data_IF_975977957990
#
_entry.id   IF_975977957990
#
_cell.length_a   1.000
_cell.length_b   1.000
_cell.length_c   1.000
_cell.angle_alpha   90.00
_cell.angle_beta   90.00
_cell.angle_gamma   90.00
#
_symmetry.space_group_name_H-M   'P 1'
#
loop_
_entity.id
_entity.type
_entity.pdbx_description
1 polymer ?
#
# COMPACT_ATOMS: atom_id res chain seq x y z
N UNK A 1 -47.49 -63.51 34.11
CA UNK A 1 -47.85 -62.68 33.35
C UNK A 1 -46.80 -62.42 31.78
N UNK A 2 -46.76 -63.09 31.12
CA UNK A 2 -45.77 -62.68 30.08
C UNK A 2 -46.29 -62.92 28.38
N UNK A 3 -46.10 -62.08 27.73
CA UNK A 3 -46.41 -62.63 26.04
C UNK A 3 -45.34 -61.55 25.95
N UNK A 4 -45.16 -61.87 24.25
CA UNK A 4 -44.10 -62.04 23.68
C UNK A 4 -43.83 -60.83 22.13
N UNK A 5 -42.75 -60.73 21.70
CA UNK A 5 -42.37 -61.20 20.30
C UNK A 5 -42.95 -59.99 18.71
N UNK A 6 -42.39 -59.98 18.44
CA UNK A 6 -41.91 -59.43 17.18
C UNK A 6 -42.97 -60.45 15.47
N UNK A 7 -43.36 -59.25 14.99
CA UNK A 7 -43.19 -59.52 13.46
C UNK A 7 -43.35 -58.40 12.35
N UNK A 8 -42.21 -58.57 10.80
CA UNK A 8 -42.03 -57.80 10.11
C UNK A 8 -43.05 -58.01 9.37
N UNK A 9 -43.92 -56.97 8.64
CA UNK A 9 -43.80 -56.97 7.08
C UNK A 9 -44.39 -55.65 6.28
N UNK A 10 -43.22 -55.21 5.27
CA UNK A 10 -43.43 -54.66 3.68
C UNK A 10 -44.75 -54.64 3.21
N UNK A 11 -44.60 -53.45 2.98
CA UNK A 11 -45.59 -52.93 1.48
C UNK A 11 -46.93 -52.46 1.06
N UNK A 12 -47.23 -51.88 1.03
CA UNK A 12 -48.12 -51.63 -0.81
C UNK A 12 -48.09 -49.89 -0.64
N UNK A 13 -47.43 -49.66 -2.22
CA UNK A 13 -47.70 -48.19 -2.90
C UNK A 13 -49.10 -48.28 -3.21
N UNK A 14 -49.55 -46.71 -3.37
CA UNK A 14 -50.22 -46.01 -4.13
C UNK A 14 -50.11 -44.54 -4.53
N UNK A 15 -50.37 -44.87 -5.81
CA UNK A 15 -50.07 -42.72 -6.35
C UNK A 15 -51.46 -42.58 -6.47
N UNK A 16 -51.27 -41.10 -6.37
CA UNK A 16 -51.98 -40.27 -6.59
C UNK A 16 -51.54 -38.45 -6.78
N UNK A 17 -51.30 -38.02 -8.34
CA UNK A 17 -51.61 -36.65 -8.30
C UNK A 17 -50.52 -35.49 -7.83
N UNK A 18 -49.60 -35.32 -8.75
CA UNK A 18 -49.05 -34.25 -8.35
C UNK A 18 -49.77 -33.32 -9.76
N UNK A 19 -50.09 -31.87 -8.98
CA UNK A 19 -50.73 -31.17 -10.11
C UNK A 19 -49.68 -30.29 -10.15
N UNK A 20 -48.73 -29.91 -11.51
CA UNK A 20 -47.45 -28.73 -12.11
C UNK A 20 -48.11 -27.88 -12.27
N UNK A 21 -48.10 -26.83 -11.37
CA UNK A 21 -48.00 -25.24 -11.22
C UNK A 21 -46.62 -24.75 -12.24
N UNK A 22 -47.09 -24.42 -13.57
CA UNK A 22 -46.03 -23.95 -14.36
C UNK A 22 -45.37 -22.33 -13.76
N UNK A 23 -44.64 -22.19 -13.01
CA UNK A 23 -44.20 -20.98 -12.59
C UNK A 23 -43.15 -20.52 -13.49
N UNK A 24 -43.98 -19.14 -14.49
CA UNK A 24 -42.78 -18.14 -15.48
C UNK A 24 -41.94 -17.77 -14.21
N UNK A 25 -40.76 -18.26 -14.77
CA UNK A 25 -39.28 -17.66 -14.74
C UNK A 25 -39.27 -16.61 -15.37
N UNK A 26 -39.45 -15.15 -15.35
CA UNK A 26 -39.12 -14.54 -15.68
C UNK A 26 -37.97 -13.80 -15.27
N UNK A 27 -36.75 -14.57 -16.89
CA UNK A 27 -35.59 -14.35 -17.02
C UNK A 27 -35.37 -12.51 -16.73
N UNK A 28 -34.88 -12.25 -15.74
CA UNK A 28 -34.27 -10.87 -15.21
C UNK A 28 -32.84 -11.26 -16.78
N UNK A 29 -32.68 -9.44 -17.14
CA UNK A 29 -31.23 -9.60 -17.83
C UNK A 29 -30.69 -9.60 -17.17
N UNK A 30 -29.27 -10.11 -17.05
CA UNK A 30 -27.99 -10.06 -16.56
C UNK A 30 -27.15 -9.13 -16.83
N UNK A 31 -27.34 -7.68 -15.76
CA UNK A 31 -26.64 -6.89 -16.87
C UNK A 31 -25.36 -7.01 -17.05
N UNK A 32 -24.78 -6.40 -18.56
CA UNK A 32 -23.93 -6.65 -18.77
C UNK A 32 -22.18 -6.60 -17.94
N UNK A 33 -21.62 -7.61 -17.80
CA UNK A 33 -20.45 -6.83 -17.20
C UNK A 33 -19.58 -6.27 -17.93
N UNK A 34 -19.12 -4.96 -16.97
CA UNK A 34 -18.72 -3.98 -17.67
C UNK A 34 -17.41 -4.33 -17.92
N UNK A 35 -16.96 -4.42 -19.76
CA UNK A 35 -15.47 -5.36 -20.06
C UNK A 35 -14.31 -3.97 -18.98
N UNK A 36 -13.59 -4.46 -18.45
CA UNK A 36 -12.78 -3.42 -18.27
C UNK A 36 -11.78 -2.93 -19.13
N UNK A 37 -11.93 -1.51 -19.13
CA UNK A 37 -11.43 -0.38 -19.91
C UNK A 37 -9.73 -0.94 -19.80
N UNK A 38 -9.27 -1.22 -21.28
CA UNK A 38 -7.86 -1.25 -21.77
C UNK A 38 -6.79 -0.27 -20.55
N UNK A 39 -5.83 -1.02 -19.86
CA UNK A 39 -5.35 0.22 -19.61
C UNK A 39 -4.38 1.18 -20.36
N UNK A 40 -4.33 2.62 -19.86
CA UNK A 40 -3.56 3.27 -21.00
C UNK A 40 -2.12 4.25 -20.29
N UNK A 41 -1.18 4.09 -21.12
CA UNK A 41 -0.37 4.85 -21.05
C UNK A 41 -0.55 6.65 -20.36
N UNK A 42 -0.14 6.70 -18.93
CA UNK A 42 -0.51 8.33 -18.23
C UNK A 42 1.23 8.96 -17.48
N UNK A 43 1.72 9.38 -18.73
CA UNK A 43 3.05 10.09 -17.94
C UNK A 43 2.77 11.76 -16.96
N UNK A 44 3.84 12.23 -16.46
CA UNK A 44 3.45 13.22 -15.21
C UNK A 44 4.22 14.23 -15.92
N UNK A 45 4.92 15.36 -14.77
CA UNK A 45 4.96 16.30 -15.34
C UNK A 45 6.73 16.09 -15.35
N UNK A 46 6.78 15.29 -14.37
CA UNK A 46 8.67 14.41 -14.30
C UNK A 46 8.89 13.85 -15.41
N UNK A 47 7.85 13.66 -16.61
CA UNK A 47 8.26 12.61 -17.60
C UNK A 47 8.10 10.96 -17.42
N UNK A 48 7.67 10.95 -16.14
CA UNK A 48 7.63 9.45 -15.45
C UNK A 48 6.32 8.77 -16.13
N UNK A 49 6.26 7.79 -16.72
CA UNK A 49 4.82 7.25 -17.72
C UNK A 49 4.98 5.99 -16.49
N UNK A 50 3.41 5.63 -16.36
CA UNK A 50 2.76 4.59 -15.74
C UNK A 50 1.95 4.02 -16.78
N UNK A 51 1.68 2.41 -16.98
CA UNK A 51 0.46 1.27 -17.32
C UNK A 51 -1.10 1.90 -16.17
N UNK A 52 -1.76 2.84 -16.27
CA UNK A 52 -2.90 3.29 -15.00
C UNK A 52 -4.20 2.66 -15.87
N UNK A 53 -5.04 1.92 -15.24
CA UNK A 53 -6.30 1.23 -15.44
C UNK A 53 -7.58 2.46 -15.41
N UNK A 54 -7.91 2.97 -16.68
CA UNK A 54 -9.05 3.93 -16.93
C UNK A 54 -9.56 4.09 -15.77
N UNK A 55 -10.74 2.71 -14.89
CA UNK A 55 -11.93 2.71 -14.32
C UNK A 55 -10.95 3.53 -12.68
N UNK A 56 -9.10 3.72 -12.92
CA UNK A 56 -9.12 4.82 -11.16
C UNK A 56 -8.87 5.69 -11.74
N UNK A 57 -8.86 6.41 -12.87
CA UNK A 57 -8.34 8.28 -13.16
C UNK A 57 -8.91 9.08 -12.22
N UNK A 58 -10.28 8.96 -12.56
CA UNK A 58 -10.72 9.80 -11.81
C UNK A 58 -11.00 10.00 -10.45
N UNK A 59 -10.39 8.46 -9.44
CA UNK A 59 -10.12 8.34 -8.40
C UNK A 59 -9.03 8.70 -7.96
N UNK A 60 -7.98 8.83 -8.41
CA UNK A 60 -6.76 9.47 -8.63
C UNK A 60 -6.75 10.77 -8.82
N UNK A 61 -7.30 11.30 -9.55
CA UNK A 61 -7.41 12.59 -9.63
C UNK A 61 -8.11 13.45 -8.40
N UNK A 62 -9.20 12.73 -7.98
CA UNK A 62 -9.51 13.27 -7.18
C UNK A 62 -8.84 12.75 -5.27
N UNK A 63 -8.53 11.73 -5.10
CA UNK A 63 -7.07 11.65 -4.31
C UNK A 63 -6.09 12.85 -4.38
N UNK A 64 -5.61 13.03 -5.43
CA UNK A 64 -4.56 13.90 -5.98
C UNK A 64 -4.93 14.64 -5.24
N UNK A 65 -6.35 15.80 -5.67
CA UNK A 65 -6.87 16.85 -5.12
C UNK A 65 -7.14 16.97 -3.69
N UNK A 66 -7.45 16.24 -3.04
CA UNK A 66 -7.55 15.84 -1.90
C UNK A 66 -6.35 15.77 -0.79
N UNK A 67 -5.43 15.16 -0.88
CA UNK A 67 -4.13 15.20 -0.66
C UNK A 67 -3.63 16.43 -0.88
N UNK A 68 -3.38 17.04 -1.87
CA UNK A 68 -2.74 18.37 -2.19
C UNK A 68 -3.70 19.83 -1.35
N UNK A 69 -4.78 19.57 -0.61
CA UNK A 69 -5.70 20.42 0.11
C UNK A 69 -4.64 19.97 1.50
N UNK A 70 -5.04 18.91 1.54
CA UNK A 70 -4.61 18.58 3.27
C UNK A 70 -3.30 19.08 3.74
N UNK A 71 -2.10 19.02 1.94
CA UNK A 71 -0.84 19.74 2.61
C UNK A 71 -0.90 20.76 2.69
N UNK A 72 -1.54 21.78 1.89
CA UNK A 72 -1.81 23.08 1.90
C UNK A 72 -2.55 23.29 3.14
N UNK A 73 -3.08 22.97 3.96
CA UNK A 73 -3.81 23.01 4.65
C UNK A 73 -3.25 22.98 6.22
N UNK A 74 -2.16 21.98 6.30
CA UNK A 74 -1.02 21.60 7.08
C UNK A 74 -0.13 22.70 6.46
N UNK A 75 0.66 23.24 6.02
CA UNK A 75 1.66 24.01 5.56
C UNK A 75 0.94 25.54 6.12
N UNK A 76 -0.40 25.77 5.73
CA UNK A 76 -1.08 27.38 6.46
C UNK A 76 -0.57 27.47 7.65
N UNK A 77 -0.74 26.43 8.47
CA UNK A 77 -0.79 26.08 9.71
C UNK A 77 0.77 26.41 10.53
N UNK A 78 2.25 26.66 9.64
CA UNK A 78 3.12 27.03 9.83
C UNK A 78 3.63 25.35 9.51
N UNK A 79 3.16 24.70 9.25
CA UNK A 79 4.30 23.29 9.55
C UNK A 79 5.41 23.03 8.10
N UNK A 80 6.21 22.63 8.21
CA UNK A 80 7.26 21.99 7.66
C UNK A 80 6.78 20.44 7.09
N UNK A 81 6.25 20.36 5.75
CA UNK A 81 5.84 19.16 5.14
C UNK A 81 6.73 17.88 4.71
N UNK A 82 6.56 16.79 5.23
CA UNK A 82 7.53 15.56 5.13
C UNK A 82 6.53 14.71 4.13
N UNK A 83 7.11 13.95 3.43
CA UNK A 83 6.34 12.41 2.91
C UNK A 83 6.95 11.17 3.16
N UNK A 84 6.64 10.47 3.82
CA UNK A 84 6.97 9.29 4.27
C UNK A 84 6.81 8.19 3.27
N UNK A 85 7.78 7.65 2.81
CA UNK A 85 7.95 6.49 2.46
C UNK A 85 8.16 5.55 2.82
N UNK A 86 7.28 4.26 2.59
CA UNK A 86 7.74 2.55 3.30
C UNK A 86 6.59 1.85 2.66
N UNK A 87 7.09 0.57 2.84
CA UNK A 87 6.44 -0.60 1.86
C UNK A 87 5.26 -0.74 2.33
N UNK A 88 4.26 0.02 1.86
CA UNK A 88 2.69 -0.96 1.94
C UNK A 88 2.27 -2.14 1.45
N UNK A 89 2.94 -2.56 0.59
CA UNK A 89 2.63 -3.85 -0.06
C UNK A 89 3.11 -5.42 0.59
N UNK A 90 2.49 -6.37 0.66
CA UNK A 90 2.32 -7.71 1.40
C UNK A 90 3.64 -8.99 0.86
N UNK A 91 4.21 -7.70 -0.59
CA UNK A 91 5.11 -8.79 -1.33
C UNK A 91 6.17 -9.05 -0.30
N UNK A 92 6.63 -10.67 -1.03
CA UNK A 92 7.72 -10.74 -0.50
C UNK A 92 7.63 -11.62 0.92
N UNK A 93 6.04 -11.36 1.52
CA UNK A 93 6.06 -11.88 2.86
C UNK A 93 5.58 -11.16 4.22
N UNK A 94 5.88 -9.54 3.57
CA UNK A 94 5.05 -8.99 4.32
C UNK A 94 3.43 -8.97 4.66
N UNK A 95 2.33 -8.22 5.55
CA UNK A 95 1.25 -7.80 5.31
C UNK A 95 0.89 -6.53 5.51
N UNK A 96 -0.04 -6.41 4.63
CA UNK A 96 -0.60 -4.90 4.28
C UNK A 96 -0.98 -4.23 5.58
N UNK A 97 -1.78 -4.94 6.29
CA UNK A 97 -2.43 -4.13 7.60
C UNK A 97 -1.29 -4.23 8.61
N UNK A 98 -0.33 -4.83 8.79
CA UNK A 98 1.04 -4.45 9.79
C UNK A 98 1.96 -3.33 9.06
N UNK A 99 1.83 -3.58 7.68
CA UNK A 99 2.83 -2.13 7.50
C UNK A 99 2.12 -1.19 7.31
N UNK A 100 0.80 -0.94 7.17
CA UNK A 100 -0.10 -0.11 7.45
C UNK A 100 0.52 0.69 8.66
N UNK A 101 0.02 -0.31 9.78
CA UNK A 101 0.33 -0.18 11.01
C UNK A 101 1.68 0.52 11.61
N UNK A 102 2.83 -0.41 10.97
CA UNK A 102 4.20 0.29 11.37
C UNK A 102 4.31 1.82 10.39
N UNK A 103 3.77 1.95 9.07
CA UNK A 103 3.71 3.37 8.36
C UNK A 103 3.22 4.07 9.51
N UNK A 104 1.88 4.28 10.18
CA UNK A 104 2.05 5.00 11.29
C UNK A 104 2.41 5.54 12.26
N UNK A 105 3.06 4.08 12.57
CA UNK A 105 4.09 4.29 13.52
C UNK A 105 5.60 5.02 13.38
N UNK A 106 5.95 5.05 12.10
CA UNK A 106 6.80 5.80 11.41
C UNK A 106 6.37 6.80 11.71
N UNK A 107 5.64 7.82 11.04
CA UNK A 107 4.76 8.99 10.51
C UNK A 107 4.56 9.46 12.44
N UNK A 108 4.13 9.06 12.91
CA UNK A 108 4.47 9.22 14.77
C UNK A 108 5.69 9.89 14.76
N UNK A 109 6.46 8.75 14.87
CA UNK A 109 7.84 9.04 15.78
C UNK A 109 8.35 10.31 14.81
N UNK A 110 8.44 10.37 13.76
CA UNK A 110 9.02 11.15 12.65
C UNK A 110 8.12 12.76 12.92
N UNK A 111 7.33 13.07 13.21
CA UNK A 111 5.96 14.17 14.08
C UNK A 111 7.29 14.41 15.18
N UNK A 112 6.43 13.34 16.05
CA UNK A 112 7.53 13.50 17.31
C UNK A 112 9.07 14.08 17.71
N UNK A 113 9.64 13.74 16.77
CA UNK A 113 11.01 13.89 16.86
C UNK A 113 11.48 15.30 16.48
N UNK A 114 10.70 15.51 15.27
CA UNK A 114 10.60 17.52 14.23
C UNK A 114 9.72 18.29 15.20
N UNK A 115 9.36 17.74 16.38
CA UNK A 115 8.01 18.43 16.87
C UNK A 115 6.29 18.61 16.14
N UNK A 116 5.39 18.38 17.21
CA UNK A 116 4.06 17.87 16.05
C UNK A 116 3.27 19.17 15.86
N UNK A 117 4.15 20.37 16.46
CA UNK A 117 3.45 22.01 15.69
C UNK A 117 4.32 22.58 14.69
N UNK A 118 5.40 21.69 14.31
CA UNK A 118 6.17 22.01 13.60
C UNK A 118 6.39 21.53 12.35
N UNK A 119 5.95 19.56 12.16
CA UNK A 119 5.97 19.09 11.31
C UNK A 119 4.52 18.33 11.11
N UNK A 120 4.05 18.28 9.73
CA UNK A 120 3.48 17.00 9.22
C UNK A 120 3.76 16.05 8.81
N UNK A 121 4.18 14.96 8.57
CA UNK A 121 4.23 13.59 7.82
C UNK A 121 3.40 13.44 6.75
N UNK A 122 3.20 13.51 5.83
CA UNK A 122 2.19 12.86 4.75
C UNK A 122 2.61 11.41 4.95
N UNK A 123 1.67 10.51 5.19
CA UNK A 123 1.60 8.93 5.51
C UNK A 123 0.41 8.20 4.32
N UNK A 124 0.87 7.44 3.30
CA UNK A 124 0.64 7.07 2.18
C UNK A 124 -0.41 5.63 2.69
N UNK A 125 -0.22 5.19 3.84
CA UNK A 125 -0.98 4.14 4.56
C UNK A 125 -2.09 4.57 5.17
N UNK A 126 -2.35 6.25 5.37
CA UNK A 126 -3.17 6.50 5.57
C UNK A 126 -4.34 7.03 4.88
N UNK A 127 -3.58 7.94 3.31
CA UNK A 127 -3.80 8.70 2.09
C UNK A 127 -3.87 8.01 0.83
N UNK A 128 -3.95 6.62 0.55
CA UNK A 128 -3.91 6.17 -0.14
C UNK A 128 -5.47 5.69 -0.71
N UNK A 129 -6.33 6.16 -0.34
CA UNK A 129 -7.41 6.10 -0.64
C UNK A 129 -8.65 4.68 -0.84
N UNK A 130 -10.08 4.89 0.08
CA UNK A 130 -10.59 3.33 0.06
C UNK A 130 -10.94 3.29 -1.18
N UNK A 131 -11.14 4.17 -2.13
CA UNK A 131 -11.87 3.88 -3.88
C UNK A 131 -10.45 3.04 -4.50
N UNK A 132 -9.05 3.16 -4.55
CA UNK A 132 -8.60 2.72 -5.43
C UNK A 132 -8.25 0.85 -4.41
N UNK A 133 -9.12 0.12 -4.12
CA UNK A 133 -9.12 -1.38 -3.73
C UNK A 133 -9.15 -2.08 -5.55
N UNK A 134 -8.21 -2.92 -5.52
CA UNK A 134 -7.70 -3.71 -6.97
C UNK A 134 -6.55 -2.43 -7.80
N UNK A 135 -6.46 -1.71 -7.64
CA UNK A 135 -5.62 -0.91 -8.21
C UNK A 135 -4.53 -1.62 -8.49
N UNK A 136 -3.32 -1.33 -9.11
CA UNK A 136 -2.23 -1.95 -9.47
C UNK A 136 -0.82 -0.55 -9.05
N UNK A 137 0.25 -1.59 -8.27
CA UNK A 137 1.08 -0.54 -8.00
C UNK A 137 1.71 0.48 -9.12
N UNK A 138 1.31 0.74 -10.37
CA UNK A 138 1.24 1.51 -11.13
C UNK A 138 0.55 2.29 -10.95
N UNK A 139 -0.93 2.27 -10.78
CA UNK A 139 -2.02 3.20 -10.85
C UNK A 139 -1.88 3.88 -9.44
N UNK A 140 -0.95 3.75 -8.46
CA UNK A 140 -0.79 4.03 -6.83
C UNK A 140 0.19 5.06 -7.25
N UNK A 141 1.13 4.66 -7.72
CA UNK A 141 2.76 5.38 -8.04
C UNK A 141 2.28 6.47 -9.35
N UNK A 142 0.91 6.16 -10.15
CA UNK A 142 0.90 8.06 -11.29
C UNK A 142 0.09 8.60 -10.01
N UNK A 143 -0.51 8.24 -9.07
CA UNK A 143 -1.02 9.33 -7.74
C UNK A 143 0.49 9.94 -7.74
N UNK A 144 0.91 8.87 -6.79
CA UNK A 144 2.14 9.41 -5.49
C UNK A 144 3.24 10.74 -6.73
N UNK A 145 2.81 9.78 -7.90
CA UNK A 145 3.91 10.80 -8.45
C UNK A 145 3.27 12.18 -8.76
N UNK A 146 2.41 12.32 -8.86
CA UNK A 146 1.36 13.50 -9.15
C UNK A 146 1.16 14.34 -7.76
N UNK A 147 1.09 13.77 -7.06
CA UNK A 147 1.33 14.58 -5.26
C UNK A 147 2.61 14.99 -5.26
N UNK A 148 3.80 14.19 -5.24
CA UNK A 148 4.78 14.18 -5.20
C UNK A 148 5.73 15.50 -5.92
N UNK A 149 5.47 15.47 -7.00
CA UNK A 149 5.81 16.34 -8.21
C UNK A 149 5.47 17.65 -8.23
N UNK A 150 4.27 17.56 -7.61
CA UNK A 150 3.71 19.11 -7.50
C UNK A 150 3.29 19.75 -8.98
N UNK A 151 2.87 20.58 -8.83
CA UNK A 151 2.34 21.45 -10.46
C UNK A 151 3.26 21.58 -11.25
N UNK A 152 5.04 22.01 -10.71
CA UNK A 152 6.00 22.40 -12.28
C UNK A 152 6.78 21.21 -11.83
N UNK A 153 6.32 20.12 -11.73
CA UNK A 153 7.45 18.93 -10.88
C UNK A 153 9.05 19.46 -10.49
N UNK A 154 8.53 19.93 -9.20
CA UNK A 154 9.60 20.88 -8.61
C UNK A 154 9.30 20.58 -6.76
N UNK A 155 8.28 19.56 -6.87
CA UNK A 155 7.98 19.48 -5.23
C UNK A 155 8.01 20.49 -4.47
N UNK A 156 6.72 21.66 -4.75
CA UNK A 156 6.99 22.65 -4.32
C UNK A 156 6.43 22.52 -2.58
N UNK A 157 5.28 21.39 -2.53
CA UNK A 157 4.96 20.83 -1.06
C UNK A 157 5.36 20.74 -0.48
N UNK A 158 6.45 20.22 -0.18
CA UNK A 158 7.27 19.22 0.26
C UNK A 158 9.06 19.83 0.56
N UNK A 159 9.18 20.21 1.98
CA UNK A 159 10.65 19.98 2.25
C UNK A 159 11.48 19.22 2.55
N UNK A 160 11.17 17.75 2.76
CA UNK A 160 11.85 16.36 3.13
C UNK A 160 10.63 15.18 2.54
N UNK A 161 11.51 14.29 2.50
CA UNK A 161 10.87 12.92 2.31
C UNK A 161 11.96 11.80 3.22
N UNK A 162 11.41 11.31 4.00
CA UNK A 162 11.71 10.32 4.87
C UNK A 162 11.83 8.72 4.29
N UNK A 163 12.81 8.06 4.25
CA UNK A 163 12.38 6.77 3.63
C UNK A 163 13.00 5.49 4.69
N UNK A 164 11.61 4.93 5.02
CA UNK A 164 11.75 3.94 5.85
C UNK A 164 13.09 2.90 5.89
N UNK A 165 13.65 2.40 6.64
CA UNK A 165 14.48 1.15 7.18
C UNK A 165 14.33 0.91 8.33
N UNK A 166 15.73 -0.84 7.83
CA UNK A 166 15.54 -1.72 9.10
C UNK A 166 14.82 -1.01 10.23
N UNK A 167 15.80 -0.36 10.50
CA UNK A 167 15.86 0.38 11.81
C UNK A 167 14.29 0.58 12.68
N UNK A 168 13.57 1.16 11.76
CA UNK A 168 11.80 1.75 11.55
C UNK A 168 11.09 0.39 11.98
N UNK A 169 11.65 -0.37 11.16
CA UNK A 169 10.68 -1.76 11.54
C UNK A 169 10.78 -2.65 12.85
N UNK A 170 12.27 -2.64 12.90
CA UNK A 170 12.88 -3.08 14.02
C UNK A 170 12.16 -2.69 15.42
N UNK A 171 11.82 -1.35 15.41
CA UNK A 171 11.21 -0.58 16.54
C UNK A 171 9.99 -0.97 16.64
N UNK A 172 9.27 -1.01 15.89
CA UNK A 172 7.98 -1.71 15.87
C UNK A 172 7.42 -3.41 16.52
N UNK A 173 8.63 -3.87 16.44
CA UNK A 173 8.82 -5.29 16.78
C UNK A 173 9.14 -5.24 17.83
N UNK A 174 9.73 -4.12 18.74
CA UNK A 174 10.74 -4.30 20.01
C UNK A 174 12.15 -5.04 19.76
N UNK A 175 12.61 -5.28 18.66
CA UNK A 175 13.70 -6.37 17.98
C UNK A 175 15.02 -5.58 18.76
N UNK A 176 15.86 -6.39 19.22
CA UNK A 176 16.93 -5.96 20.24
C UNK A 176 18.62 -6.43 19.45
N UNK A 177 18.19 -7.09 18.17
CA UNK A 177 19.61 -7.56 17.56
C UNK A 177 19.85 -9.08 18.28
N UNK A 178 19.02 -9.35 18.75
CA UNK A 178 19.16 -10.69 19.77
C UNK A 178 17.97 -11.83 19.87
N UNK A 179 17.90 -12.49 19.10
CA UNK A 179 16.96 -14.01 18.44
C UNK A 179 15.98 -13.10 17.84
N UNK A 180 15.87 -12.25 17.59
CA UNK A 180 15.04 -11.58 16.46
C UNK A 180 14.18 -11.93 15.79
N UNK A 181 14.93 -13.34 15.33
CA UNK A 181 13.91 -14.26 14.03
C UNK A 181 12.59 -14.87 15.15
N UNK A 182 13.26 -15.21 16.42
CA UNK A 182 12.37 -16.28 17.05
C UNK A 182 11.07 -15.49 18.19
N UNK A 183 11.66 -13.36 17.74
CA UNK A 183 10.36 -12.95 18.64
C UNK A 183 9.14 -12.79 16.93
N UNK A 184 10.04 -12.46 16.03
CA UNK A 184 9.22 -12.29 14.87
C UNK A 184 8.45 -13.53 14.39
N UNK A 185 8.67 -14.69 14.76
CA UNK A 185 7.79 -16.06 14.91
C UNK A 185 6.54 -15.85 15.95
N UNK A 186 7.32 -15.55 17.02
CA UNK A 186 6.60 -15.35 18.10
C UNK A 186 5.28 -14.49 18.21
N UNK A 187 5.53 -13.14 17.47
CA UNK A 187 4.73 -12.28 16.96
C UNK A 187 3.94 -12.74 15.90
N UNK A 188 3.99 -13.41 14.77
CA UNK A 188 3.23 -14.16 13.61
C UNK A 188 2.14 -15.09 14.96
N UNK A 189 2.82 -15.98 15.53
CA UNK A 189 1.93 -16.60 16.01
C UNK A 189 0.67 -16.44 16.90
N UNK A 190 1.23 -15.39 17.45
CA UNK A 190 0.36 -14.33 19.02
C UNK A 190 -0.69 -13.46 18.24
N UNK A 191 -0.10 -12.75 17.02
CA UNK A 191 -0.98 -11.42 15.96
C UNK A 191 -1.48 -11.67 14.95
N UNK A 192 -1.01 -12.63 13.96
CA UNK A 192 -1.41 -13.35 12.90
C UNK A 192 -1.94 -14.29 12.40
N UNK A 193 -1.71 -15.89 13.47
CA UNK A 193 -2.19 -17.32 12.84
C UNK A 193 -3.38 -16.86 13.52
N UNK A 194 -3.79 -16.78 14.59
CA UNK A 194 -5.20 -16.69 15.45
C UNK A 194 -5.99 -15.43 14.33
N UNK A 195 -5.68 -14.06 14.01
CA UNK A 195 -6.40 -13.16 13.39
C UNK A 195 -7.38 -13.98 11.87
N UNK A 196 -8.58 -14.25 11.82
CA UNK A 196 -9.87 -14.40 10.83
C UNK A 196 -9.18 -13.86 9.68
N UNK A 197 -8.55 -12.49 9.72
CA UNK A 197 -8.55 -11.93 8.43
C UNK A 197 -7.69 -11.96 7.69
N UNK A 198 -6.61 -13.09 8.18
CA UNK A 198 -5.04 -13.91 7.58
C UNK A 198 -5.34 -15.10 7.11
N UNK A 199 -6.73 -15.95 7.33
CA UNK A 199 -6.83 -17.46 7.36
C UNK A 199 -6.55 -18.01 6.00
N UNK A 200 -7.22 -17.22 4.82
CA UNK A 200 -6.63 -17.10 3.76
C UNK A 200 -5.87 -17.34 3.00
N UNK A 201 -4.81 -16.05 3.34
CA UNK A 201 -3.71 -15.70 3.16
C UNK A 201 -2.48 -16.97 3.25
N UNK A 202 -3.00 -17.61 4.58
CA UNK A 202 -2.06 -18.56 5.45
C UNK A 202 -2.42 -19.75 4.81
N UNK A 203 -4.22 -20.22 4.51
CA UNK A 203 -4.23 -21.67 4.03
C UNK A 203 -4.01 -21.73 2.66
N UNK A 204 -3.76 -20.30 1.68
CA UNK A 204 -3.18 -20.68 0.38
C UNK A 204 -1.48 -20.33 0.42
N UNK A 205 -0.97 -20.12 1.15
CA UNK A 205 0.62 -19.89 1.85
C UNK A 205 1.10 -19.04 1.15
N UNK A 206 0.20 -17.43 0.99
CA UNK A 206 0.81 -16.39 0.53
C UNK A 206 1.64 -15.68 1.99
N UNK A 207 0.91 -16.06 2.78
CA UNK A 207 1.53 -15.57 4.24
C UNK A 207 1.97 -16.83 4.96
N UNK A 208 3.26 -16.81 5.31
CA UNK A 208 3.86 -18.04 5.68
C UNK A 208 4.75 -17.78 7.56
N UNK A 209 4.66 -18.21 8.37
CA UNK A 209 5.28 -17.69 9.25
C UNK A 209 6.79 -17.80 9.00
N UNK A 210 7.34 -18.63 8.12
CA UNK A 210 8.66 -18.34 7.83
C UNK A 210 9.10 -17.04 6.92
N UNK A 211 8.26 -16.81 5.97
CA UNK A 211 8.00 -15.61 5.11
C UNK A 211 7.61 -14.37 5.70
N UNK A 212 7.02 -14.16 6.79
CA UNK A 212 7.11 -13.31 7.95
C UNK A 212 7.92 -12.66 8.53
N UNK A 213 9.04 -13.90 9.03
CA UNK A 213 9.97 -13.68 10.11
C UNK A 213 11.02 -13.02 8.57
N UNK A 214 11.43 -13.77 7.68
CA UNK A 214 12.69 -13.13 6.78
C UNK A 214 12.27 -11.80 5.99
N UNK A 215 10.67 -11.88 6.09
CA UNK A 215 10.48 -10.39 5.63
C UNK A 215 10.81 -9.20 6.35
N UNK A 216 10.14 -8.84 7.98
CA UNK A 216 10.49 -8.11 8.61
C UNK A 216 11.91 -8.27 9.64
N UNK A 217 12.77 -9.26 9.62
CA UNK A 217 14.12 -9.73 9.84
C UNK A 217 14.86 -9.19 8.68
N UNK A 218 14.80 -9.02 7.51
CA UNK A 218 15.94 -9.11 6.42
C UNK A 218 15.44 -8.22 5.15
N UNK A 219 14.53 -8.27 5.18
CA UNK A 219 13.98 -7.13 3.89
C UNK A 219 13.07 -6.06 4.25
N UNK A 220 12.64 -6.14 5.78
CA UNK A 220 11.20 -4.50 5.92
C UNK A 220 12.35 -3.26 5.63
N UNK A 221 12.12 -2.99 4.68
CA UNK A 221 12.72 -1.62 4.21
C UNK A 221 12.57 -1.24 3.08
N UNK A 222 12.70 0.37 2.40
CA UNK A 222 12.43 0.92 1.18
C UNK A 222 13.00 0.23 0.06
N UNK A 223 14.27 -0.52 0.56
CA UNK A 223 15.01 -1.18 -0.93
C UNK A 223 14.70 -2.21 -0.91
N UNK A 224 13.18 -3.02 -0.80
CA UNK A 224 12.86 -4.19 -1.05
C UNK A 224 10.95 -3.69 -1.67
N UNK A 225 10.87 -2.39 -2.01
CA UNK A 225 9.76 -1.78 -2.10
C UNK A 225 9.58 -1.31 -4.01
N UNK A 226 9.09 -1.30 -4.65
CA UNK A 226 8.53 -1.54 -6.15
C UNK A 226 8.46 0.12 -6.04
N UNK A 227 7.69 0.50 -5.55
CA UNK A 227 7.02 1.95 -4.94
C UNK A 227 7.69 2.63 -4.42
N UNK A 228 8.81 2.34 -3.85
CA UNK A 228 9.67 2.88 -2.88
C UNK A 228 11.08 3.50 -3.40
N UNK A 229 11.10 2.63 -4.43
CA UNK A 229 11.94 2.97 -5.52
C UNK A 229 11.69 3.98 -6.57
N UNK A 230 10.35 3.87 -7.26
CA UNK A 230 10.02 4.89 -7.85
C UNK A 230 10.23 6.42 -6.88
N UNK A 231 9.84 6.33 -5.31
CA UNK A 231 9.95 7.34 -4.66
C UNK A 231 10.91 7.95 -4.60
N UNK A 232 12.13 7.22 -4.51
CA UNK A 232 13.30 7.62 -4.77
C UNK A 232 13.94 8.41 -5.89
N UNK A 233 13.29 7.73 -7.17
CA UNK A 233 13.80 8.48 -8.03
C UNK A 233 13.10 9.52 -8.34
N UNK A 234 12.05 9.70 -8.01
CA UNK A 234 10.95 11.07 -7.82
C UNK A 234 12.14 11.74 -7.16
N UNK A 235 11.88 11.87 -5.91
CA UNK A 235 12.71 13.03 -5.04
C UNK A 235 14.06 12.70 -5.74
N UNK A 236 14.63 12.26 -6.35
CA UNK A 236 16.03 12.44 -6.82
C UNK A 236 15.70 13.15 -8.31
N UNK A 237 14.61 12.88 -9.08
CA UNK A 237 14.73 13.80 -10.39
C UNK A 237 13.85 15.33 -9.57
N UNK A 238 13.59 15.28 -8.97
CA UNK A 238 13.00 16.65 -8.22
C UNK A 238 14.25 17.36 -7.91
N UNK A 239 14.98 16.96 -6.74
CA UNK A 239 16.19 18.10 -6.55
C UNK A 239 16.65 18.10 -7.57
N UNK A 240 17.30 17.04 -9.02
CA UNK A 240 17.86 17.83 -10.01
C UNK A 240 17.67 18.40 -10.68
N UNK A 241 15.97 18.71 -10.94
CA UNK A 241 15.86 20.19 -10.84
C UNK A 241 15.22 21.17 -10.56
N UNK A 242 15.59 21.38 -8.99
CA UNK A 242 15.56 22.06 -8.11
C UNK A 242 16.82 23.12 -8.27
N UNK A 243 18.39 22.43 -8.76
CA UNK A 243 19.28 22.61 -8.63
C UNK A 243 19.63 23.13 -9.93
N UNK A 244 18.29 23.18 -11.05
CA UNK A 244 18.89 24.10 -12.30
C UNK A 244 17.70 25.63 -12.04
N UNK A 245 17.13 25.70 -11.06
CA UNK A 245 15.80 26.05 -11.17
C UNK A 245 16.34 27.18 -9.83
N UNK A 246 15.75 28.47 -10.81
CA UNK A 246 16.33 30.18 -9.88
C UNK A 246 16.06 30.36 -8.43
N UNK A 247 14.53 29.79 -8.43
CA UNK A 247 13.87 29.85 -7.25
C UNK A 247 14.16 28.49 -6.09
N UNK A 248 15.38 27.45 -5.91
CA UNK A 248 15.77 26.76 -5.70
C UNK A 248 16.88 26.52 -5.23
N UNK A 249 17.61 26.12 -6.10
CA UNK A 249 19.29 25.68 -6.26
C UNK A 249 19.68 24.84 -5.37
N UNK A 250 21.02 24.48 -5.22
CA UNK A 250 21.37 23.86 -4.31
C UNK A 250 20.95 23.61 -2.90
N UNK A 251 20.58 25.23 -2.38
CA UNK A 251 20.50 25.00 -0.94
C UNK A 251 18.57 24.66 -0.54
N UNK A 252 18.26 24.37 -1.50
CA UNK A 252 16.86 24.49 -1.07
C UNK A 252 16.35 23.04 -1.80
N UNK A 253 16.88 22.40 -1.89
CA UNK A 253 16.76 20.55 -2.64
C UNK A 253 15.59 20.14 -1.60
N UNK A 254 14.99 19.13 -1.87
CA UNK A 254 14.31 18.68 -0.95
C UNK A 254 15.27 17.40 0.19
N UNK A 255 15.59 17.60 1.27
CA UNK A 255 16.21 16.88 2.36
C UNK A 255 15.44 15.66 2.24
N UNK A 256 16.35 14.64 2.23
CA UNK A 256 16.39 13.10 2.25
C UNK A 256 16.95 12.33 3.11
N UNK A 257 15.73 12.01 4.14
CA UNK A 257 16.25 10.71 5.26
C UNK A 257 16.22 9.73 5.11
N UNK A 258 16.88 9.26 5.66
CA UNK A 258 16.62 6.86 5.49
C UNK A 258 17.01 6.30 6.84
N UNK A 259 16.07 5.56 6.89
CA UNK A 259 16.02 4.90 8.38
C UNK A 259 16.37 6.08 9.98
N UNK A 260 16.23 7.24 9.68
CA UNK A 260 16.32 8.33 10.85
C UNK A 260 17.68 8.84 10.33
N UNK A 261 18.38 9.09 9.39
CA UNK A 261 19.26 10.01 9.17
C UNK A 261 19.21 10.52 7.69
N UNK A 262 19.71 11.50 7.97
CA UNK A 262 20.17 12.18 6.65
C UNK A 262 20.77 11.36 5.80
N UNK A 263 20.58 11.34 4.45
CA UNK A 263 21.16 11.04 3.92
C UNK A 263 22.45 11.68 2.95
N UNK A 264 23.82 11.36 2.47
CA UNK A 264 25.16 11.65 2.36
C UNK A 264 24.56 12.31 0.89
N UNK A 265 25.09 13.22 0.37
CA UNK A 265 25.03 14.35 -1.13
C UNK A 265 24.78 13.06 -1.98
N UNK A 266 25.81 12.04 -2.29
CA UNK A 266 25.84 11.11 -3.19
C UNK A 266 25.14 10.33 -2.72
N UNK A 267 24.17 9.90 -1.76
CA UNK A 267 22.96 9.00 -1.55
C UNK A 267 21.97 9.28 -2.37
N UNK A 268 21.39 10.42 -2.49
CA UNK A 268 20.11 10.95 -3.09
C UNK A 268 20.67 11.00 -4.13
N UNK A 269 21.31 11.45 -5.00
CA UNK A 269 21.43 11.70 -6.18
C UNK A 269 21.78 10.38 -7.34
N UNK A 270 21.96 9.34 -7.00
CA UNK A 270 22.32 7.85 -7.66
C UNK A 270 20.60 7.66 -8.00
N UNK A 271 20.57 7.25 -9.02
CA UNK A 271 19.18 6.30 -9.39
C UNK A 271 19.08 4.96 -8.40
N UNK A 272 18.07 4.57 -8.62
CA UNK A 272 17.49 3.26 -7.85
C UNK A 272 16.93 2.36 -9.23
N UNK A 273 17.43 0.91 -9.07
CA UNK A 273 16.19 0.43 -10.22
C UNK A 273 14.41 0.91 -10.24
N UNK A 274 14.08 0.76 -10.96
CA UNK A 274 12.95 1.01 -11.47
C UNK A 274 11.82 -0.05 -10.58
N UNK A 275 10.88 0.62 -10.08
CA UNK A 275 9.73 0.23 -9.63
C UNK A 275 8.53 -0.49 -10.56
N UNK A 276 7.39 0.26 -10.43
CA UNK A 276 6.10 0.13 -11.03
C UNK A 276 6.41 1.05 -12.38
N UNK A 277 7.39 2.01 -12.71
CA UNK A 277 7.46 2.82 -14.16
C UNK A 277 7.26 1.83 -15.14
N UNK A 278 6.84 2.69 -15.71
CA UNK A 278 6.58 1.62 -17.34
C UNK A 278 5.76 2.44 -18.31
N UNK A 279 5.44 2.10 -19.66
CA UNK A 279 4.49 1.79 -20.58
C UNK A 279 3.62 1.13 -20.83
N UNK A 280 2.07 1.30 -21.28
CA UNK A 280 1.44 -0.03 -21.42
C UNK A 280 2.31 -0.99 -22.84
N UNK A 281 2.43 -2.56 -22.04
CA UNK A 281 2.78 -3.20 -23.87
C UNK A 281 1.92 -3.26 -24.30
N UNK A 282 1.45 -3.66 -25.83
CA UNK A 282 0.71 -3.85 -26.26
C UNK A 282 1.06 -5.15 -26.96
#
# INVERSE_FOLDING_TARGET
MRRPAACATVRTWQVAGAAISFTLVAALPAAPARAAADPVTACTALDICYCVHQEFKETIGANVARVRKLIADQRAQGKAIGYLSVPLSAAGGGAFVVNTAIAARIAERVTERFGPRSVFVLNPGAEGGDGMQGASGADYMYMWTQILEGENGLGEAFDFVYFSGPSDFAKYFELTGTHDFERLEAWFDDKIAPDPKYKEAIANGSLTRAGFRNYYGLRASVAFSYGSHDEWNIARMINDRRRGATDYGIANQLAVVFDGQPVSPGGYETPTAAGDVGRCVK
#
